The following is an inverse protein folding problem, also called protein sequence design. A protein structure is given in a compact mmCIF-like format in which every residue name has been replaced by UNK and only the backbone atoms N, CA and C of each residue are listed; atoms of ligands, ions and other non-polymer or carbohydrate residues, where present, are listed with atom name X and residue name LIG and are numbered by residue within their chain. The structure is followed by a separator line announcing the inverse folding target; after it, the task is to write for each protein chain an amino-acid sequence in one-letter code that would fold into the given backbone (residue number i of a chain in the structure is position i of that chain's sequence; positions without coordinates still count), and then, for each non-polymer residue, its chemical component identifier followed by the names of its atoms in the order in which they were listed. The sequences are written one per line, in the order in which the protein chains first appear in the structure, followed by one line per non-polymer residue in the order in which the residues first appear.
data_IF_338849022082
#
_entry.id   IF_338849022082
#
_cell.length_a   1.000
_cell.length_b   1.000
_cell.length_c   1.000
_cell.angle_alpha   90.00
_cell.angle_beta   90.00
_cell.angle_gamma   90.00
#
_symmetry.space_group_name_H-M   'P 1'
#
loop_
_entity.id
_entity.type
_entity.pdbx_description
1 polymer ?
#
# COMPACT_ATOMS: atom_id res chain seq x y z
N UNK A 1 16.55 0.64 5.65
CA UNK A 1 15.49 -0.35 6.26
C UNK A 1 14.51 -0.75 4.77
N UNK A 2 14.62 -2.03 5.15
CA UNK A 2 13.78 -2.78 3.74
C UNK A 2 11.96 -2.73 4.44
N UNK A 3 11.60 -2.44 3.21
CA UNK A 3 10.45 -2.88 2.96
C UNK A 3 10.11 -3.68 1.89
N UNK A 4 8.95 -4.90 2.32
CA UNK A 4 8.75 -5.91 1.33
C UNK A 4 7.05 -5.49 1.01
N UNK A 5 6.74 -5.89 0.17
CA UNK A 5 5.08 -5.73 -0.33
C UNK A 5 4.52 -6.97 -0.19
N UNK A 6 3.97 -7.29 0.82
CA UNK A 6 3.55 -8.57 0.81
C UNK A 6 2.24 -8.87 0.25
N UNK A 7 1.31 -7.81 -0.10
CA UNK A 7 0.51 -8.13 -0.94
C UNK A 7 0.10 -6.52 -1.55
N UNK A 8 -0.51 -6.29 -3.03
CA UNK A 8 -0.05 -4.99 -3.57
C UNK A 8 -1.93 -4.67 -4.27
N UNK A 9 -3.10 -5.40 -4.23
CA UNK A 9 -3.81 -5.93 -4.61
C UNK A 9 -5.16 -4.65 -3.67
N UNK A 10 -6.33 -4.04 -4.32
CA UNK A 10 -7.02 -3.52 -3.42
C UNK A 10 -7.82 -4.12 -2.58
N UNK A 11 -9.55 -3.85 -2.40
CA UNK A 11 -10.42 -4.83 -1.33
C UNK A 11 -10.18 -6.26 -1.97
N UNK A 12 -9.94 -6.78 -3.20
CA UNK A 12 -9.84 -8.31 -3.62
C UNK A 12 -8.97 -8.44 -4.27
N UNK A 13 -8.72 -9.85 -4.16
CA UNK A 13 -7.38 -10.13 -4.73
C UNK A 13 -7.41 -10.33 -6.32
N UNK A 14 -6.23 -10.55 -6.76
CA UNK A 14 -6.10 -10.77 -8.34
C UNK A 14 -5.29 -11.92 -8.61
N UNK A 15 -5.72 -12.83 -9.67
CA UNK A 15 -6.98 -12.46 -10.59
C UNK A 15 -8.51 -12.13 -9.71
N UNK A 16 -9.57 -11.64 -10.59
CA UNK A 16 -10.98 -11.88 -9.98
C UNK A 16 -11.62 -13.32 -10.47
N UNK A 17 -12.05 -14.05 -10.12
CA UNK A 17 -12.76 -15.18 -10.10
C UNK A 17 -13.88 -15.25 -11.20
N UNK A 18 -14.55 -14.44 -11.09
CA UNK A 18 -15.24 -13.99 -12.03
C UNK A 18 -15.33 -12.98 -13.00
N UNK A 19 -14.07 -12.83 -13.42
CA UNK A 19 -13.63 -12.27 -14.50
C UNK A 19 -12.69 -12.39 -15.71
N UNK A 20 -13.24 -12.10 -16.87
CA UNK A 20 -12.09 -12.56 -17.93
C UNK A 20 -11.47 -11.17 -19.13
N UNK A 21 -11.42 -10.53 -17.88
CA UNK A 21 -10.43 -9.36 -18.56
C UNK A 21 -9.18 -9.91 -19.10
N UNK A 22 -7.99 -8.85 -19.51
CA UNK A 22 -6.95 -9.03 -19.79
C UNK A 22 -6.24 -9.15 -18.61
N UNK A 23 -6.57 -8.93 -18.07
CA UNK A 23 -5.75 -8.32 -16.20
C UNK A 23 -5.60 -9.68 -15.82
N UNK A 24 -6.97 -10.70 -15.23
CA UNK A 24 -7.34 -11.64 -15.19
C UNK A 24 -6.75 -12.65 -15.83
N UNK A 25 -6.82 -12.42 -17.08
CA UNK A 25 -6.54 -13.54 -17.63
C UNK A 25 -4.62 -13.85 -18.10
N UNK A 26 -4.12 -12.71 -17.32
CA UNK A 26 -2.30 -12.39 -17.72
C UNK A 26 -1.87 -13.66 -16.75
N UNK A 27 -0.93 -13.96 -17.87
CA UNK A 27 -0.09 -15.03 -17.00
C UNK A 27 0.83 -14.84 -16.35
N UNK A 28 1.23 -13.40 -16.43
CA UNK A 28 2.52 -12.44 -15.63
C UNK A 28 2.43 -13.10 -14.03
N UNK A 29 3.28 -13.32 -13.49
CA UNK A 29 3.23 -13.72 -12.28
C UNK A 29 2.98 -12.35 -11.33
N UNK A 30 3.06 -11.43 -11.89
CA UNK A 30 2.61 -9.84 -10.91
C UNK A 30 1.15 -9.54 -11.63
N UNK A 31 0.76 -10.39 -12.07
CA UNK A 31 -0.63 -9.65 -12.05
C UNK A 31 -1.89 -10.55 -10.70
N UNK A 32 -0.80 -11.52 -10.54
CA UNK A 32 -0.99 -12.89 -9.12
C UNK A 32 -1.42 -11.43 -8.01
N UNK A 33 -2.03 -10.84 -7.02
CA UNK A 33 -1.96 -10.38 -6.29
C UNK A 33 -2.86 -10.31 -5.04
N UNK A 34 -2.28 -10.54 -3.45
CA UNK A 34 -3.05 -10.30 -2.53
C UNK A 34 -3.24 -9.31 -1.87
N UNK A 35 -4.53 -9.05 -1.12
CA UNK A 35 -4.45 -7.40 -0.45
C UNK A 35 -3.46 -7.15 0.09
N UNK A 36 -3.45 -5.68 -0.59
CA UNK A 36 -2.09 -4.55 0.72
C UNK A 36 -2.07 -4.95 1.52
N UNK A 37 -0.58 -4.93 1.78
CA UNK A 37 -0.08 -4.91 3.10
C UNK A 37 1.81 -4.73 2.87
N UNK A 38 2.37 -3.69 3.95
CA UNK A 38 3.65 -4.13 4.15
C UNK A 38 4.62 -4.71 5.12
N UNK A 39 5.72 -4.87 4.78
CA UNK A 39 6.14 -5.82 5.94
C UNK A 39 7.83 -4.85 5.96
N UNK A 40 7.91 -3.97 7.07
CA UNK A 40 9.21 -3.04 6.97
C UNK A 40 10.16 -4.15 8.17
N UNK A 41 11.48 -4.43 7.83
CA UNK A 41 12.66 -4.42 8.54
C UNK A 41 12.23 -6.61 8.88
N UNK A 42 11.33 -7.07 8.46
CA UNK A 42 10.69 -8.29 8.80
C UNK A 42 9.82 -8.41 10.57
N UNK A 43 9.59 -7.03 10.62
CA UNK A 43 9.18 -7.33 12.41
C UNK A 43 8.01 -6.65 12.28
N UNK A 44 7.95 -5.39 11.34
CA UNK A 44 6.67 -4.60 11.66
C UNK A 44 5.90 -4.87 10.42
N UNK A 45 4.29 -4.82 10.72
CA UNK A 45 3.62 -5.02 9.39
C UNK A 45 2.44 -4.07 9.65
N UNK A 46 2.70 -3.48 8.82
CA UNK A 46 1.26 -2.14 8.13
C UNK A 46 0.26 -2.99 7.30
N UNK A 47 -0.83 -3.50 8.15
CA UNK A 47 -2.26 -3.83 7.76
C UNK A 47 -2.40 -5.36 7.97
N UNK A 48 -3.15 -5.80 8.36
CA UNK A 48 -3.45 -7.34 8.50
C UNK A 48 -4.53 -7.65 8.04
N UNK A 49 -4.82 -7.47 6.31
CA UNK A 49 -6.08 -8.23 5.82
C UNK A 49 -6.01 -9.47 5.72
N UNK A 50 -7.19 -10.07 4.95
CA UNK A 50 -7.08 -11.52 4.77
C UNK A 50 -6.65 -12.50 4.66
N UNK A 51 -5.26 -12.13 3.57
CA UNK A 51 -4.33 -12.93 3.37
C UNK A 51 -3.30 -12.81 3.98
N UNK A 52 -2.92 -12.74 4.92
CA UNK A 52 -2.21 -12.11 5.81
C UNK A 52 -1.42 -13.36 6.38
N UNK A 53 -1.97 -14.47 6.77
CA UNK A 53 -1.52 -15.68 7.08
C UNK A 53 -0.65 -16.26 6.04
N UNK A 54 -1.33 -16.34 5.03
CA UNK A 54 -0.35 -16.82 3.56
C UNK A 54 0.39 -15.80 2.98
N UNK A 55 0.41 -14.98 3.46
CA UNK A 55 1.61 -13.94 3.06
C UNK A 55 2.75 -13.84 4.16
N UNK A 56 2.56 -14.48 5.29
CA UNK A 56 3.48 -14.27 6.17
C UNK A 56 4.33 -15.93 6.20
N UNK A 57 3.18 -16.47 5.62
CA UNK A 57 4.00 -18.21 5.55
C UNK A 57 4.98 -17.74 4.27
N UNK A 58 4.43 -17.03 3.65
CA UNK A 58 5.30 -17.57 1.70
C UNK A 58 6.74 -16.72 2.33
N UNK A 59 6.89 -15.91 3.45
CA UNK A 59 8.03 -15.29 3.74
C UNK A 59 9.10 -15.52 4.65
N UNK A 60 8.83 -16.65 5.26
CA UNK A 60 9.39 -17.03 6.31
C UNK A 60 9.25 -16.64 7.41
N UNK A 61 8.69 -15.90 8.12
CA UNK A 61 8.95 -15.17 9.28
C UNK A 61 7.78 -15.63 10.36
N UNK A 62 8.88 -15.53 11.00
CA UNK A 62 8.68 -16.44 12.65
C UNK A 62 8.47 -15.65 14.00
N UNK A 63 9.08 -14.53 13.29
CA UNK A 63 8.80 -13.23 14.45
C UNK A 63 8.43 -11.94 14.52
N UNK A 64 7.30 -11.84 14.28
CA UNK A 64 6.64 -10.54 14.05
C UNK A 64 6.32 -9.63 15.18
N UNK A 65 6.82 -8.72 15.07
CA UNK A 65 6.75 -7.99 16.72
C UNK A 65 5.58 -6.73 16.93
N UNK A 66 5.40 -6.22 15.67
CA UNK A 66 3.76 -5.03 15.91
C UNK A 66 2.83 -5.17 14.23
N UNK A 67 2.44 -5.03 14.78
CA UNK A 67 1.39 -4.52 13.38
C UNK A 67 0.93 -3.26 13.49
N UNK A 68 0.53 -2.50 12.31
CA UNK A 68 0.40 -0.67 12.51
C UNK A 68 -0.82 -1.11 11.73
N UNK A 69 -2.37 -0.79 11.89
CA UNK A 69 -3.31 -0.64 11.41
C UNK A 69 -4.07 0.37 10.53
N UNK A 70 -4.09 1.30 9.55
CA UNK A 70 -4.05 2.60 8.94
C UNK A 70 -5.63 2.94 9.31
N UNK A 71 -6.41 1.94 9.07
CA UNK A 71 -8.05 1.96 9.03
C UNK A 71 -8.36 0.48 8.63
N UNK A 72 -9.76 0.60 9.55
CA UNK A 72 -10.81 -0.61 9.43
C UNK A 72 -11.71 -1.58 9.26
N UNK A 73 -11.23 -1.16 7.38
CA UNK A 73 -11.57 -1.55 6.20
C UNK A 73 -11.53 -3.16 6.78
N UNK A 74 -11.99 -4.45 5.88
CA UNK A 74 -11.74 -5.47 6.43
C UNK A 74 -10.80 -6.36 5.39
N UNK A 75 -10.43 -5.68 4.56
CA UNK A 75 -9.09 -5.77 3.37
C UNK A 75 -7.84 -5.64 4.44
N UNK A 76 -7.54 -4.12 5.50
CA UNK A 76 -6.74 -4.00 5.76
C UNK A 76 -6.67 -4.99 7.32
N UNK A 77 -7.98 -5.26 8.05
CA UNK A 77 -8.08 -5.85 9.53
C UNK A 77 -8.43 -7.45 9.31
N UNK A 78 -9.16 -7.87 8.39
CA UNK A 78 -10.06 -9.43 8.57
C UNK A 78 -8.70 -10.63 8.81
N UNK A 79 -7.80 -10.36 8.43
CA UNK A 79 -7.26 -11.30 9.24
C UNK A 79 -6.29 -11.26 10.50
N UNK A 80 -6.48 -10.03 10.69
CA UNK A 80 -6.21 -9.65 12.43
C UNK A 80 -6.49 -10.64 13.39
N UNK A 81 -7.70 -11.34 13.53
CA UNK A 81 -8.24 -12.26 14.37
C UNK A 81 -7.94 -13.36 14.49
N UNK A 82 -7.18 -13.62 13.45
CA UNK A 82 -6.44 -15.52 13.69
C UNK A 82 -4.78 -15.09 13.07
N UNK A 83 -4.55 -13.84 12.92
CA UNK A 83 -2.62 -13.83 13.01
C UNK A 83 -2.74 -13.73 14.69
N UNK A 84 -3.34 -12.71 15.59
CA UNK A 84 -3.43 -12.48 17.28
C UNK A 84 -3.64 -13.80 18.06
N UNK A 85 -4.50 -14.86 17.13
CA UNK A 85 -4.89 -16.47 17.63
C UNK A 85 -3.20 -16.92 17.78
N UNK A 86 -2.66 -16.92 16.83
CA UNK A 86 -1.03 -18.08 16.24
C UNK A 86 -0.20 -17.07 17.35
N UNK A 87 -0.04 -15.53 16.95
CA UNK A 87 1.05 -14.75 17.79
C UNK A 87 0.65 -13.34 18.23
N UNK A 88 -0.10 -14.35 19.79
CA UNK A 88 -0.67 -13.39 20.75
C UNK A 88 0.07 -12.55 21.61
N UNK A 89 1.42 -12.09 21.27
CA UNK A 89 2.07 -11.06 21.88
C UNK A 89 2.51 -10.16 21.15
N UNK A 90 2.07 -10.22 19.65
CA UNK A 90 2.20 -9.36 18.63
C UNK A 90 1.69 -7.63 19.63
N UNK A 91 2.25 -7.01 19.19
CA UNK A 91 2.13 -5.36 19.71
C UNK A 91 0.98 -4.50 18.72
N UNK A 92 -0.18 -4.70 18.90
CA UNK A 92 -0.84 -4.08 18.17
C UNK A 92 -1.15 -2.50 18.16
N UNK A 93 -0.94 -1.69 17.35
CA UNK A 93 -1.02 -0.49 16.78
C UNK A 93 -1.87 -0.12 16.12
N UNK A 94 -2.96 0.66 16.38
CA UNK A 94 -4.28 1.32 15.79
C UNK A 94 -3.65 3.23 15.37
N UNK A 95 -3.23 3.38 14.22
CA UNK A 95 -2.29 4.92 13.44
C UNK A 95 -3.50 6.06 13.80
N UNK A 96 -3.49 6.74 14.61
CA UNK A 96 -4.15 8.19 14.82
C UNK A 96 -3.47 9.20 13.99
N UNK A 97 -4.02 10.40 13.37
CA UNK A 97 -4.25 11.77 12.73
C UNK A 97 -3.13 12.30 14.12
N UNK A 98 -1.55 12.37 14.00
CA UNK A 98 -0.93 13.19 14.94
C UNK A 98 -0.03 12.53 16.08
N UNK A 99 0.35 11.62 15.18
CA UNK A 99 0.70 10.45 16.56
C UNK A 99 2.27 10.21 15.77
N UNK A 100 2.81 10.48 16.69
CA UNK A 100 4.33 9.93 16.93
C UNK A 100 4.83 8.69 17.42
N UNK A 101 5.30 8.56 17.09
CA UNK A 101 5.94 6.91 17.57
C UNK A 101 7.31 6.37 17.07
N UNK A 102 8.31 5.87 17.75
CA UNK A 102 9.37 4.85 17.13
C UNK A 102 9.56 3.39 17.92
N UNK A 103 9.61 2.81 16.92
CA UNK A 103 9.85 1.13 16.81
C UNK A 103 11.52 0.83 16.69
N UNK A 104 11.47 0.11 17.12
CA UNK A 104 12.88 -0.55 16.89
C UNK A 104 14.01 0.89 16.14
N UNK A 105 13.86 1.92 16.83
CA UNK A 105 15.01 2.96 15.78
C UNK A 105 14.40 3.27 15.06
N UNK A 106 13.30 3.21 14.15
CA UNK A 106 12.34 3.67 12.85
C UNK A 106 11.64 4.49 13.53
N UNK A 107 11.52 5.84 13.06
CA UNK A 107 10.55 6.73 13.16
C UNK A 107 9.02 6.75 12.46
N UNK A 108 8.07 6.91 13.21
CA UNK A 108 6.73 6.75 12.58
C UNK A 108 6.05 7.78 12.68
N UNK A 109 5.33 8.53 11.96
CA UNK A 109 4.12 9.60 11.93
C UNK A 109 3.18 9.52 11.51
N UNK A 110 1.68 9.11 11.85
CA UNK A 110 0.50 9.05 11.43
C UNK A 110 -0.09 10.61 11.01
N UNK A 111 -0.76 10.39 9.91
CA UNK A 111 -1.41 12.40 9.73
C UNK A 111 -2.29 11.67 8.85
N UNK A 112 -3.75 12.41 9.30
CA UNK A 112 -4.64 12.39 8.56
C UNK A 112 -4.75 12.47 6.25
N UNK A 113 -5.64 11.27 6.72
CA UNK A 113 -5.50 11.17 4.99
C UNK A 113 -7.24 11.01 4.76
N UNK A 114 -7.91 12.06 3.59
CA UNK A 114 -9.53 11.76 2.84
C UNK A 114 -9.56 10.72 2.17
N UNK A 115 -10.64 9.33 2.77
CA UNK A 115 -10.74 8.33 1.70
C UNK A 115 -12.03 8.02 1.54
N UNK A 116 -12.81 8.20 2.93
CA UNK A 116 -13.92 8.28 2.58
C UNK A 116 -14.89 9.15 4.33
N UNK A 117 -16.47 9.77 3.76
CA UNK A 117 -17.37 10.68 4.85
C UNK A 117 -17.35 9.60 5.97
N UNK A 118 -17.37 8.49 5.92
CA UNK A 118 -17.77 7.80 7.32
C UNK A 118 -16.35 7.31 8.15
N UNK A 119 -15.36 6.82 7.30
CA UNK A 119 -14.23 6.10 8.06
C UNK A 119 -12.88 7.08 7.07
N UNK A 120 -12.53 7.37 8.06
CA UNK A 120 -10.98 8.03 8.14
C UNK A 120 -9.82 7.44 7.99
N UNK A 121 -8.80 7.70 6.77
CA UNK A 121 -7.96 6.85 7.10
C UNK A 121 -6.73 7.45 7.34
N UNK A 122 -5.45 6.78 7.66
CA UNK A 122 -3.93 7.46 7.84
C UNK A 122 -3.11 7.52 6.63
N UNK A 123 -2.52 8.62 6.10
CA UNK A 123 -0.71 7.85 6.00
C UNK A 123 -0.11 7.98 6.70
N UNK A 124 0.64 7.28 6.45
CA UNK A 124 1.68 7.11 7.34
C UNK A 124 3.70 7.25 6.59
N UNK A 125 3.96 8.54 7.36
CA UNK A 125 5.87 8.87 6.98
C UNK A 125 6.28 7.61 7.88
N UNK A 126 7.46 7.19 7.72
CA UNK A 126 8.59 6.58 8.12
C UNK A 126 9.94 6.64 7.59
N UNK A 127 10.68 7.35 8.47
CA UNK A 127 11.94 8.19 7.56
C UNK A 127 11.32 9.39 6.17
N UNK A 128 12.23 8.44 5.59
CA UNK A 128 11.89 9.09 4.02
C UNK A 128 11.35 8.61 3.40
N UNK A 129 10.17 7.39 3.70
CA UNK A 129 9.09 7.18 2.89
C UNK A 129 7.59 7.24 3.37
N UNK A 130 6.71 7.61 2.49
CA UNK A 130 5.41 7.59 2.86
C UNK A 130 4.94 6.64 2.12
N UNK A 131 3.50 6.34 3.23
CA UNK A 131 2.34 5.00 2.62
C UNK A 131 1.23 5.74 2.83
N UNK A 132 0.55 5.49 1.72
CA UNK A 132 -0.78 6.22 2.08
C UNK A 132 -1.30 4.98 0.72
N UNK A 133 -1.76 3.69 1.04
CA UNK A 133 -2.24 2.70 -0.06
C UNK A 133 -3.74 2.81 0.02
N UNK A 134 -4.81 4.29 0.57
CA UNK A 134 -6.20 3.94 0.23
C UNK A 134 -6.10 5.49 0.38
N UNK A 135 -6.45 6.99 -0.68
CA UNK A 135 -6.81 7.67 -0.23
C UNK A 135 -8.12 8.36 -1.35
N UNK A 136 -8.65 9.63 -1.05
CA UNK A 136 -9.65 10.22 -1.68
C UNK A 136 -9.11 11.54 -2.49
N UNK A 137 -8.30 12.05 -1.47
CA UNK A 137 -7.03 13.13 -2.22
C UNK A 137 -6.32 13.01 -1.25
N UNK A 138 -4.68 13.72 -1.75
CA UNK A 138 -3.51 13.83 -1.06
C UNK A 138 -3.30 15.41 -0.56
N UNK A 139 -4.45 16.05 -0.72
CA UNK A 139 -4.26 17.69 -0.35
C UNK A 139 -3.59 17.76 1.14
N UNK A 140 -3.74 17.10 2.32
CA UNK A 140 -3.18 16.87 3.50
C UNK A 140 -1.74 16.24 3.34
N UNK A 141 -1.36 15.56 2.09
CA UNK A 141 -0.50 14.74 2.19
C UNK A 141 0.94 15.62 1.22
N UNK A 142 0.12 16.57 0.36
CA UNK A 142 1.00 17.00 -0.14
C UNK A 142 2.48 18.10 0.61
N UNK A 143 2.25 18.34 2.05
CA UNK A 143 3.52 19.15 2.80
C UNK A 143 4.27 17.90 2.82
N UNK A 144 3.74 16.77 3.15
CA UNK A 144 4.87 15.39 3.90
C UNK A 144 5.87 14.89 2.14
N UNK A 145 4.50 14.89 1.38
CA UNK A 145 5.28 14.58 0.06
C UNK A 145 6.56 15.07 -0.61
N UNK A 146 6.23 16.70 0.18
CA UNK A 146 7.38 17.15 -0.42
C UNK A 146 8.98 16.64 0.39
N UNK A 147 8.78 16.22 1.56
CA UNK A 147 10.16 15.74 2.53
C UNK A 147 10.78 14.60 2.04
N UNK A 148 9.90 13.62 1.72
CA UNK A 148 10.19 12.00 1.62
C UNK A 148 10.98 12.07 0.32
N UNK A 149 11.80 10.96 0.31
CA UNK A 149 12.45 10.51 -0.92
C UNK A 149 11.21 8.99 -1.97
N UNK A 150 10.42 8.36 -0.85
CA UNK A 150 10.09 7.47 -1.92
C UNK A 150 8.62 7.50 -0.98
N UNK A 151 7.38 7.49 -2.19
CA UNK A 151 6.30 7.64 -2.36
C UNK A 151 5.48 6.13 -2.56
N UNK A 152 4.94 5.59 -1.68
CA UNK A 152 3.50 4.24 -1.78
C UNK A 152 2.21 4.61 -1.53
N UNK A 153 1.56 4.81 -3.12
CA UNK A 153 0.43 5.68 -3.07
C UNK A 153 -0.39 4.40 -3.52
N UNK A 154 -1.88 5.07 -3.41
CA UNK A 154 -3.39 4.48 -3.89
C UNK A 154 -3.37 4.44 -5.73
N UNK A 155 -3.53 2.81 -5.64
CA UNK A 155 -3.52 2.46 -7.16
C UNK A 155 -4.56 1.62 -7.64
N UNK A 156 -5.58 1.69 -6.75
CA UNK A 156 -7.24 1.43 -6.92
C UNK A 156 -7.83 1.23 -8.24
N UNK A 157 -7.85 2.90 -8.55
CA UNK A 157 -8.56 3.71 -9.72
C UNK A 157 -7.58 4.06 -10.96
N UNK A 158 -7.56 3.47 -11.82
CA UNK A 158 -6.60 3.73 -12.69
C UNK A 158 -6.92 5.66 -13.94
N UNK A 159 -8.53 5.77 -14.01
CA UNK A 159 -8.39 7.00 -14.38
C UNK A 159 -9.66 7.96 -14.20
N UNK A 160 -10.40 7.25 -13.30
CA UNK A 160 -11.16 8.27 -13.09
C UNK A 160 -11.19 7.95 -11.39
N UNK A 161 -11.49 8.47 -10.35
CA UNK A 161 -11.67 9.01 -8.87
C UNK A 161 -13.02 8.10 -8.52
N UNK A 162 -13.40 7.53 -7.79
CA UNK A 162 -14.38 6.88 -7.51
C UNK A 162 -14.22 6.00 -6.22
N UNK A 163 -15.48 5.60 -5.89
CA UNK A 163 -15.53 5.39 -4.03
C UNK A 163 -14.54 5.45 -3.06
N UNK A 164 -13.85 6.29 -3.11
CA UNK A 164 -13.30 7.31 -2.12
C UNK A 164 -11.78 6.89 -2.30
N UNK A 165 -11.22 6.62 -3.30
CA UNK A 165 -10.10 6.74 -4.21
C UNK A 165 -9.84 7.68 -5.08
N UNK A 166 -8.50 8.27 -4.99
CA UNK A 166 -8.43 9.19 -6.08
C UNK A 166 -7.69 8.34 -7.29
N UNK A 167 -7.74 8.68 -8.45
CA UNK A 167 -7.21 8.39 -9.44
C UNK A 167 -5.75 8.27 -9.77
N UNK A 168 -5.24 7.09 -10.46
CA UNK A 168 -3.86 7.02 -10.69
C UNK A 168 -3.30 8.26 -11.66
N UNK A 169 -3.65 8.53 -12.57
CA UNK A 169 -3.78 10.01 -13.45
C UNK A 169 -3.48 10.71 -12.24
N UNK A 170 -4.28 11.50 -11.61
CA UNK A 170 -4.33 12.34 -10.61
C UNK A 170 -3.76 12.42 -9.68
N UNK A 171 -3.23 11.33 -9.70
CA UNK A 171 -1.77 10.66 -8.36
C UNK A 171 -0.66 11.32 -8.78
N UNK A 172 -0.35 10.95 -10.40
CA UNK A 172 0.97 11.42 -11.48
C UNK A 172 0.82 12.52 -11.47
N UNK A 173 -0.30 12.97 -11.67
CA UNK A 173 0.04 14.63 -12.43
C UNK A 173 0.04 15.35 -10.70
N UNK A 174 -0.51 15.46 -9.32
CA UNK A 174 -0.08 15.91 -8.45
C UNK A 174 1.35 15.77 -7.92
N UNK A 175 1.50 14.62 -8.28
CA UNK A 175 3.27 13.76 -7.39
C UNK A 175 4.35 14.15 -8.68
N UNK A 176 4.44 14.15 -10.34
CA UNK A 176 5.35 14.01 -11.32
C UNK A 176 5.97 15.78 -10.55
N UNK A 177 5.55 16.85 -10.26
CA UNK A 177 5.96 18.02 -10.15
C UNK A 177 7.42 18.31 -9.02
N UNK A 178 6.79 17.05 -8.17
CA UNK A 178 7.58 16.59 -6.62
C UNK A 178 9.57 16.21 -7.10
N UNK A 179 9.99 17.04 -7.56
CA UNK A 179 11.29 16.51 -7.74
C UNK A 179 12.51 15.92 -6.41
N UNK A 180 11.91 16.12 -5.01
CA UNK A 180 12.13 15.12 -3.63
C UNK A 180 12.37 13.65 -4.01
N UNK A 181 10.85 13.26 -4.81
CA UNK A 181 10.10 11.87 -4.79
C UNK A 181 11.59 11.42 -5.82
N UNK A 182 12.12 10.37 -5.36
CA UNK A 182 12.84 9.34 -6.74
C UNK A 182 12.56 8.05 -6.73
N UNK A 183 11.75 7.45 -5.81
CA UNK A 183 10.58 6.50 -6.50
C UNK A 183 9.19 6.87 -6.02
N UNK A 184 8.23 6.18 -6.52
CA UNK A 184 6.60 6.09 -6.45
C UNK A 184 5.78 4.81 -7.00
N UNK A 185 5.70 4.41 -5.42
CA UNK A 185 5.42 3.01 -6.37
C UNK A 185 3.37 3.38 -5.87
N UNK A 186 3.22 2.48 -7.22
CA UNK A 186 1.44 2.29 -6.40
C UNK A 186 1.01 1.05 -5.82
N UNK A 187 0.59 0.88 -4.81
CA UNK A 187 0.02 -0.19 -4.20
C UNK A 187 -1.64 -0.48 -4.22
N UNK A 188 -2.04 -1.12 -3.77
CA UNK A 188 -3.77 -1.50 -3.44
C UNK A 188 -4.13 -1.20 -4.88
N UNK A 189 -3.78 -2.13 -5.81
CA UNK A 189 -3.81 -2.03 -7.11
C UNK A 189 -5.29 -2.86 -7.67
N UNK A 190 -6.31 -1.92 -8.23
CA UNK A 190 -7.23 -2.39 -8.23
C UNK A 190 -7.39 -2.66 -9.77
N UNK A 191 -8.72 -3.35 -10.17
CA UNK A 191 -9.13 -4.16 -11.68
C UNK A 191 -8.77 -2.90 -12.44
N UNK A 192 -7.84 -2.69 -13.04
CA UNK A 192 -7.24 -1.73 -14.10
C UNK A 192 -7.80 -2.27 -15.52
N UNK A 193 -8.22 -3.94 -15.64
CA UNK A 193 -8.07 -4.48 -16.86
C UNK A 193 -6.82 -4.17 -17.96
N UNK A 194 -5.54 -4.00 -17.28
CA UNK A 194 -4.23 -4.19 -18.12
C UNK A 194 -3.40 -4.65 -16.83
N UNK A 195 -2.69 -5.73 -17.93
CA UNK A 195 -1.85 -6.25 -17.23
C UNK A 195 -0.62 -5.70 -16.56
N UNK A 196 0.04 -6.39 -15.81
CA UNK A 196 1.28 -5.51 -15.11
C UNK A 196 2.30 -4.71 -16.32
N UNK A 197 2.74 -5.26 -17.17
CA UNK A 197 3.73 -4.86 -17.92
C UNK A 197 2.44 -3.69 -18.55
N UNK A 198 1.52 -3.91 -18.95
CA UNK A 198 0.86 -2.82 -19.92
C UNK A 198 0.76 -1.59 -19.28
N UNK A 199 0.23 -1.54 -17.58
CA UNK A 199 -0.30 -0.59 -16.95
C UNK A 199 1.18 0.19 -16.18
N UNK A 200 2.44 -0.56 -15.84
CA UNK A 200 3.56 -0.22 -16.35
C UNK A 200 4.36 1.09 -17.40
N UNK A 201 3.83 0.46 -18.47
CA UNK A 201 4.39 1.56 -19.42
C UNK A 201 3.44 2.56 -19.50
N UNK A 202 2.04 2.33 -19.44
CA UNK A 202 1.09 3.23 -19.27
C UNK A 202 1.37 4.98 -18.31
N UNK A 203 1.67 4.32 -17.21
CA UNK A 203 1.74 4.89 -15.61
C UNK A 203 3.29 5.86 -15.83
N UNK A 204 4.00 5.07 -16.64
CA UNK A 204 5.37 5.80 -16.86
C UNK A 204 5.05 6.52 -18.43
N UNK A 205 4.59 6.66 -18.65
CA UNK A 205 4.53 7.61 -20.24
C UNK A 205 3.27 8.48 -19.59
N UNK A 206 2.41 8.70 -18.59
CA UNK A 206 1.86 9.61 -18.22
C UNK A 206 2.70 10.65 -17.13
N UNK A 207 3.59 9.82 -16.74
CA UNK A 207 4.64 10.37 -15.64
C UNK A 207 5.90 10.18 -16.28
N UNK A 208 6.57 9.69 -15.40
CA UNK A 208 8.19 9.43 -15.73
C UNK A 208 8.78 8.10 -14.94
N UNK A 209 10.21 7.98 -15.71
CA UNK A 209 10.80 6.71 -14.94
C UNK A 209 10.54 6.08 -13.25
N UNK A 210 9.92 7.98 -12.53
CA UNK A 210 10.06 7.39 -10.78
C UNK A 210 8.59 6.47 -10.43
N UNK A 211 7.87 6.31 -11.57
CA UNK A 211 6.76 5.82 -11.29
C UNK A 211 6.24 4.35 -11.45
N UNK A 212 6.01 3.37 -10.38
CA UNK A 212 6.09 2.13 -10.50
C UNK A 212 4.91 1.23 -10.02
N UNK A 213 4.80 0.36 -10.88
CA UNK A 213 3.13 -0.97 -10.05
C UNK A 213 4.23 -1.42 -9.20
N UNK A 214 3.73 -1.66 -7.89
CA UNK A 214 4.35 -2.69 -7.21
C UNK A 214 4.07 -3.84 -7.46
N UNK A 215 4.35 -4.78 -7.11
CA UNK A 215 3.77 -6.32 -6.89
C UNK A 215 4.26 -7.14 -5.61
N UNK A 216 3.35 -8.35 -5.75
CA UNK A 216 3.63 -8.86 -4.40
C UNK A 216 4.92 -9.22 -4.32
N UNK A 217 5.64 -9.34 -3.20
CA UNK A 217 7.30 -9.67 -2.87
C UNK A 217 8.55 -8.71 -3.27
N UNK A 218 7.81 -7.66 -4.07
CA UNK A 218 8.77 -6.25 -4.65
C UNK A 218 9.62 -6.01 -2.99
N UNK A 219 11.26 -5.76 -3.10
CA UNK A 219 11.49 -5.56 -1.81
C UNK A 219 12.33 -4.42 -2.35
N UNK A 220 12.26 -3.14 -1.35
CA UNK A 220 12.72 -1.86 -1.63
C UNK A 220 13.53 -1.41 -0.17
N UNK A 221 14.87 -1.22 -0.87
CA UNK A 221 15.68 -0.77 0.31
C UNK A 221 15.91 1.10 0.21
N UNK A 222 15.78 1.57 1.46
CA UNK A 222 15.72 2.96 2.19
C UNK A 222 16.30 3.10 3.35
#
# INVERSE_FOLDING_TARGET
MIIKFLGTSSEKRLPREDCDCLQCLSKDKYDCRKRSSILIDKKILIDAGPDILEQLTSTQINNLDTVIITHEHDDHTGGLRHLLKLSPNIRLIRAKPGQHFKLFGIDFFAFKILHSKMMQTVGIVVNDVIYIPDSLSLDLAQKYLQDVKVAILDGSMLSRTFGGHLAVNEIIALAKPLKNLKKIYFTHNGHTHKPHKELQKLIRQMGDKRFEIAFDGLEIKV
#
